data_IF_399739086122
#
_entry.id   IF_399739086122
#
_cell.length_a   1.000
_cell.length_b   1.000
_cell.length_c   1.000
_cell.angle_alpha   90.00
_cell.angle_beta   90.00
_cell.angle_gamma   90.00
#
_symmetry.space_group_name_H-M   'P 1'
#
loop_
_entity.id
_entity.type
_entity.pdbx_description
1 polymer ?
#
# COMPACT_ATOMS: atom_id res chain seq x y z
N UNK A 1 15.79 -13.89 13.58
CA UNK A 1 14.76 -13.40 12.06
C UNK A 1 13.61 -11.94 11.64
N UNK A 2 14.09 -11.41 13.25
CA UNK A 2 13.41 -10.15 13.39
C UNK A 2 13.76 -8.86 12.36
N UNK A 3 14.94 -9.33 12.09
CA UNK A 3 15.74 -8.42 10.82
C UNK A 3 15.74 -8.93 9.19
N UNK A 4 14.89 -9.95 9.25
CA UNK A 4 14.54 -10.38 7.55
C UNK A 4 13.58 -9.20 7.12
N UNK A 5 13.96 -8.88 5.77
CA UNK A 5 13.41 -8.05 4.55
C UNK A 5 11.92 -8.27 5.09
N UNK A 6 11.20 -9.98 3.95
CA UNK A 6 10.23 -10.47 4.61
C UNK A 6 8.96 -10.16 5.53
N UNK A 7 9.49 -10.00 6.67
CA UNK A 7 9.04 -9.83 8.12
C UNK A 7 8.60 -8.33 7.93
N UNK A 8 9.29 -6.93 8.05
CA UNK A 8 9.51 -6.14 7.29
C UNK A 8 8.60 -5.56 6.13
N UNK A 9 8.70 -5.88 5.66
CA UNK A 9 8.04 -5.87 4.20
C UNK A 9 6.35 -5.54 4.42
N UNK A 10 5.53 -5.71 4.96
CA UNK A 10 4.22 -5.12 5.47
C UNK A 10 4.07 -3.46 5.71
N UNK A 11 5.19 -3.10 6.51
CA UNK A 11 5.27 -2.12 7.03
C UNK A 11 6.07 -1.06 5.86
N UNK A 12 6.50 -1.56 4.95
CA UNK A 12 6.91 -0.99 3.69
C UNK A 12 5.53 -0.24 2.74
N UNK A 13 4.98 -1.35 2.52
CA UNK A 13 3.39 -1.30 2.20
C UNK A 13 2.50 -0.31 2.59
N UNK A 14 2.48 -0.11 4.02
CA UNK A 14 1.62 0.74 4.92
C UNK A 14 2.48 2.18 4.36
N UNK A 15 3.33 2.24 4.40
CA UNK A 15 4.38 3.70 4.39
C UNK A 15 3.94 4.06 2.84
N UNK A 16 3.90 2.72 1.39
CA UNK A 16 3.56 3.42 0.62
C UNK A 16 2.03 3.71 0.34
N UNK A 17 0.69 3.03 1.50
CA UNK A 17 -0.15 3.51 1.07
C UNK A 17 -0.83 4.34 2.12
N UNK A 18 -0.16 4.81 3.28
CA UNK A 18 0.00 6.44 3.71
C UNK A 18 -0.01 7.47 2.86
N UNK A 19 1.31 7.18 2.26
CA UNK A 19 1.95 8.44 0.74
C UNK A 19 0.90 8.57 -0.29
N UNK A 20 0.27 7.09 -0.38
CA UNK A 20 -0.89 7.04 -1.81
C UNK A 20 -1.91 8.24 -1.09
N UNK A 21 -2.13 7.64 0.34
CA UNK A 21 -3.05 8.93 0.91
C UNK A 21 -3.22 9.92 0.34
N UNK A 22 -1.98 10.35 0.68
CA UNK A 22 -1.84 12.02 0.52
C UNK A 22 -1.53 12.38 -0.87
N UNK A 23 -1.14 11.65 -1.82
CA UNK A 23 -1.20 12.00 -2.62
C UNK A 23 -2.20 12.11 -4.08
N UNK A 24 -3.35 10.88 -3.14
CA UNK A 24 -4.82 11.21 -3.73
C UNK A 24 -5.42 12.57 -3.10
N UNK A 25 -5.09 13.32 -1.49
CA UNK A 25 -5.10 14.32 -1.11
C UNK A 25 -5.32 15.26 -2.51
N UNK A 26 -3.52 15.23 -2.58
CA UNK A 26 -3.00 16.49 -3.65
C UNK A 26 -3.81 16.38 -4.80
N UNK A 27 -4.27 15.35 -5.28
CA UNK A 27 -4.96 15.34 -6.86
C UNK A 27 -6.74 15.57 -6.83
N UNK A 28 -7.08 15.57 -5.13
CA UNK A 28 -8.73 16.00 -4.71
C UNK A 28 -8.79 17.30 -5.63
N UNK A 29 -8.01 18.49 -5.12
CA UNK A 29 -7.89 19.58 -6.03
C UNK A 29 -8.21 19.98 -7.35
N UNK A 30 -7.31 18.85 -8.07
CA UNK A 30 -7.67 19.58 -9.66
C UNK A 30 -8.65 19.56 -10.24
N UNK A 31 -8.63 20.77 -11.06
CA UNK A 31 -9.67 20.94 -11.65
C UNK A 31 -9.60 21.10 -13.08
N UNK A 32 -10.21 20.61 -13.96
CA UNK A 32 -9.90 20.64 -15.45
C UNK A 32 -11.14 21.19 -16.40
N UNK A 33 -10.56 22.07 -16.89
CA UNK A 33 -10.94 22.95 -18.01
C UNK A 33 -10.76 22.11 -19.72
N UNK A 34 -11.62 21.65 -20.24
CA UNK A 34 -11.01 21.31 -21.72
C UNK A 34 -11.99 22.15 -22.27
N UNK A 35 -11.53 23.20 -23.11
CA UNK A 35 -11.81 24.14 -24.49
C UNK A 35 -11.70 23.08 -25.69
N UNK A 36 -12.91 22.73 -26.22
CA UNK A 36 -12.89 21.96 -27.68
C UNK A 36 -13.72 22.93 -28.34
N UNK A 37 -13.24 24.01 -29.61
CA UNK A 37 -14.09 24.29 -30.51
C UNK A 37 -13.56 24.02 -31.78
N UNK A 38 -14.26 24.44 -32.63
CA UNK A 38 -13.42 24.45 -34.02
C UNK A 38 -12.60 24.53 -34.02
N UNK A 39 -11.63 26.08 -34.12
CA UNK A 39 -10.41 26.69 -33.85
C UNK A 39 -9.59 26.24 -33.04
N UNK A 40 -9.59 25.54 -31.77
CA UNK A 40 -8.70 25.48 -30.96
C UNK A 40 -8.91 24.25 -29.73
N UNK A 41 -8.18 23.58 -29.69
CA UNK A 41 -8.39 23.03 -28.91
C UNK A 41 -6.99 23.26 -27.41
N UNK A 42 -7.80 23.75 -26.04
CA UNK A 42 -7.11 23.70 -25.34
C UNK A 42 -7.72 22.84 -23.75
N UNK A 43 -6.06 22.36 -23.14
CA UNK A 43 -6.86 21.59 -21.85
C UNK A 43 -5.90 21.90 -20.46
N UNK A 44 -6.59 23.07 -20.01
CA UNK A 44 -5.91 23.43 -18.80
C UNK A 44 -6.25 22.57 -16.96
N UNK A 45 -5.25 22.43 -16.25
CA UNK A 45 -5.52 21.51 -15.13
C UNK A 45 -4.84 22.99 -14.31
N UNK A 46 -5.92 23.52 -13.49
CA UNK A 46 -5.85 23.92 -12.14
C UNK A 46 -5.63 23.74 -11.26
N UNK A 47 -4.46 23.29 -10.43
CA UNK A 47 -4.37 23.26 -8.93
C UNK A 47 -4.17 24.19 -7.98
N UNK A 48 -4.82 24.36 -7.04
CA UNK A 48 -5.04 25.06 -5.43
C UNK A 48 -3.60 24.78 -5.38
N UNK A 49 -3.08 25.82 -4.11
CA UNK A 49 -1.59 25.80 -3.99
C UNK A 49 -0.95 25.06 -2.82
N UNK A 50 -2.32 24.18 -2.07
CA UNK A 50 -1.90 23.81 -0.93
C UNK A 50 -2.04 22.22 -1.24
N UNK A 51 -2.62 21.76 -2.43
CA UNK A 51 -2.77 20.39 -3.01
C UNK A 51 -1.91 20.15 -3.57
N UNK A 52 -1.26 21.33 -4.30
CA UNK A 52 0.20 21.12 -5.46
C UNK A 52 1.30 21.00 -4.62
N UNK A 53 1.52 22.20 -3.16
CA UNK A 53 2.80 21.16 -2.15
C UNK A 53 2.68 19.72 -2.01
N UNK A 54 1.71 19.78 -1.64
CA UNK A 54 1.04 18.45 -1.06
C UNK A 54 1.69 17.24 -2.19
N UNK A 55 1.28 17.73 -3.03
CA UNK A 55 1.66 16.37 -4.17
C UNK A 55 3.01 16.09 -4.36
N UNK A 56 3.41 17.12 -4.65
CA UNK A 56 5.01 17.53 -5.05
C UNK A 56 5.86 16.78 -3.99
N UNK A 57 6.06 17.17 -2.60
CA UNK A 57 6.41 16.77 -1.69
C UNK A 57 6.07 15.13 -1.52
N UNK A 58 4.45 14.54 -1.76
CA UNK A 58 4.54 13.39 -1.30
C UNK A 58 5.27 12.56 -2.65
N UNK A 59 5.04 13.03 -4.33
CA UNK A 59 5.58 12.48 -4.74
C UNK A 59 7.50 12.36 -4.70
N UNK A 60 8.16 13.18 -4.16
CA UNK A 60 9.47 13.29 -3.71
C UNK A 60 9.65 12.25 -2.65
N UNK A 61 8.67 12.45 -1.80
CA UNK A 61 8.76 11.01 -0.35
C UNK A 61 8.53 9.54 -1.36
N UNK A 62 7.72 9.51 -2.24
CA UNK A 62 7.53 8.59 -3.01
C UNK A 62 8.78 7.83 -3.37
N UNK A 63 9.30 8.65 -4.53
CA UNK A 63 10.74 8.47 -5.06
C UNK A 63 11.74 7.84 -4.40
N UNK A 64 11.88 8.63 -3.28
CA UNK A 64 12.69 8.54 -2.05
C UNK A 64 12.68 7.53 -1.37
N UNK A 65 11.48 6.63 -0.95
CA UNK A 65 11.06 5.88 -0.38
C UNK A 65 11.32 4.37 -1.65
N UNK A 66 11.00 5.01 -2.75
CA UNK A 66 11.44 3.38 -3.67
C UNK A 66 12.79 3.43 -3.64
N UNK A 67 13.86 4.45 -3.74
CA UNK A 67 15.15 4.33 -3.76
C UNK A 67 15.26 3.50 -2.82
N UNK A 68 15.48 3.98 -1.46
CA UNK A 68 15.78 3.08 -0.78
C UNK A 68 14.92 1.47 -0.14
N UNK A 69 13.56 1.43 -0.85
CA UNK A 69 13.14 -0.29 -0.90
C UNK A 69 13.84 -0.93 -1.96
N UNK A 70 14.03 -0.03 -3.45
CA UNK A 70 15.45 -1.48 -3.95
C UNK A 70 16.48 -1.32 -3.25
N UNK A 71 17.24 -0.10 -3.25
CA UNK A 71 18.35 -0.80 -2.08
C UNK A 71 18.18 -1.53 -1.06
N UNK A 72 17.48 -1.74 -0.27
CA UNK A 72 16.98 -2.86 0.84
C UNK A 72 16.61 -4.38 -0.19
N UNK A 73 16.08 -4.38 -1.07
CA UNK A 73 15.84 -5.69 -2.16
C UNK A 73 17.61 -6.30 -2.45
N UNK A 74 18.08 -4.85 -3.01
CA UNK A 74 19.26 -5.57 -3.38
C UNK A 74 20.32 -5.97 -2.34
N UNK A 75 20.49 -5.10 -1.72
CA UNK A 75 21.17 -5.61 -0.49
C UNK A 75 20.86 -7.12 0.01
N UNK A 76 19.06 -7.66 0.45
CA UNK A 76 18.70 -8.58 0.83
C UNK A 76 18.77 -9.85 -0.45
N UNK A 77 19.03 -9.60 -1.92
CA UNK A 77 19.37 -10.44 -2.77
C UNK A 77 20.74 -10.92 -2.59
N UNK A 78 21.75 -9.73 -2.87
CA UNK A 78 23.10 -10.10 -2.20
C UNK A 78 23.48 -11.01 -1.25
N UNK A 79 22.94 -10.34 -0.12
CA UNK A 79 22.79 -11.57 1.09
C UNK A 79 22.42 -13.14 1.43
N UNK A 80 21.34 -13.13 0.39
CA UNK A 80 20.67 -14.27 0.89
C UNK A 80 20.46 -14.71 -1.30
N UNK A 81 21.68 -15.30 -1.74
CA UNK A 81 21.82 -15.79 -3.29
C UNK A 81 20.71 -17.01 -3.88
N UNK A 82 20.38 -17.67 -2.43
CA UNK A 82 19.75 -18.98 -2.44
C UNK A 82 18.03 -18.50 -2.54
N UNK A 83 17.76 -17.22 -1.85
CA UNK A 83 16.35 -16.85 -1.80
C UNK A 83 15.75 -15.44 -2.40
N UNK A 84 15.98 -15.26 -3.59
CA UNK A 84 16.37 -13.66 -4.04
C UNK A 84 14.51 -13.40 -4.22
N UNK A 85 14.46 -12.15 -3.69
CA UNK A 85 13.23 -11.58 -4.28
C UNK A 85 13.33 -11.26 -5.88
N UNK A 86 12.52 -11.39 -6.29
CA UNK A 86 11.95 -10.89 -7.21
C UNK A 86 10.77 -9.36 -7.37
N UNK A 87 10.73 -8.56 -8.14
CA UNK A 87 10.25 -8.13 -8.17
C UNK A 87 8.58 -7.68 -9.15
N UNK A 88 9.18 -9.03 -10.18
CA UNK A 88 7.99 -9.38 -11.18
C UNK A 88 6.93 -10.55 -10.17
N UNK A 89 7.19 -10.96 -9.35
CA UNK A 89 6.66 -12.14 -8.53
C UNK A 89 5.30 -11.99 -8.13
N UNK A 90 4.14 -12.90 -9.00
CA UNK A 90 2.50 -13.16 -8.18
C UNK A 90 2.63 -13.00 -7.19
N UNK A 91 3.54 -13.87 -6.28
CA UNK A 91 2.93 -14.45 -5.08
C UNK A 91 4.03 -12.94 -4.14
N UNK A 92 2.95 -12.75 -2.62
CA UNK A 92 3.13 -11.75 -2.42
C UNK A 92 4.98 -12.03 -1.29
N UNK A 93 5.23 -10.91 -1.31
CA UNK A 93 6.99 -11.14 -0.83
C UNK A 93 6.81 -10.95 0.30
N UNK A 94 5.80 -10.86 1.73
CA UNK A 94 5.90 -11.56 2.82
C UNK A 94 5.58 -12.90 3.51
N UNK A 95 5.43 -13.99 2.20
CA UNK A 95 5.28 -14.76 2.67
C UNK A 95 6.57 -15.89 3.08
N UNK A 96 5.99 -16.29 4.10
CA UNK A 96 7.52 -16.85 4.56
C UNK A 96 7.62 -18.13 4.99
N UNK A 97 8.01 -19.03 3.21
CA UNK A 97 7.89 -20.36 2.99
C UNK A 97 9.27 -21.29 3.48
N UNK A 98 10.34 -20.71 4.04
CA UNK A 98 11.83 -21.13 4.37
C UNK A 98 11.32 -22.56 4.95
N UNK A 99 10.31 -23.02 5.89
CA UNK A 99 10.27 -24.26 6.51
C UNK A 99 8.87 -24.19 6.78
N UNK A 100 8.34 -25.35 7.43
CA UNK A 100 7.20 -25.53 7.75
C UNK A 100 5.92 -24.93 8.61
N UNK A 101 6.95 -24.46 9.81
CA UNK A 101 6.46 -23.39 10.82
C UNK A 101 6.27 -22.12 10.48
N UNK A 102 7.28 -21.50 9.25
CA UNK A 102 6.87 -20.02 8.79
C UNK A 102 5.67 -20.05 7.74
N UNK A 103 5.46 -21.18 6.79
CA UNK A 103 4.11 -21.78 5.97
C UNK A 103 3.30 -21.48 7.19
N UNK A 104 2.92 -22.02 8.54
CA UNK A 104 2.30 -22.16 9.15
C UNK A 104 1.55 -20.86 9.80
N UNK A 105 2.72 -20.15 10.14
CA UNK A 105 2.52 -18.59 10.91
C UNK A 105 1.69 -18.05 9.37
N UNK A 106 2.23 -17.81 8.28
CA UNK A 106 2.10 -17.08 7.21
C UNK A 106 0.70 -17.76 6.94
N UNK A 107 0.19 -18.82 7.08
CA UNK A 107 -1.13 -19.24 6.78
C UNK A 107 -2.20 -18.73 7.73
N UNK A 108 -1.84 -18.48 9.01
CA UNK A 108 -2.33 -18.14 9.87
C UNK A 108 -2.93 -17.00 9.60
N UNK A 109 -1.83 -15.90 9.65
CA UNK A 109 -1.81 -14.24 9.12
C UNK A 109 -2.74 -14.11 8.16
N UNK A 110 -2.30 -15.08 7.13
CA UNK A 110 -3.38 -15.02 5.77
C UNK A 110 -4.91 -15.25 6.43
N UNK A 111 -5.21 -16.16 6.97
CA UNK A 111 -6.57 -16.46 7.55
C UNK A 111 -7.08 -15.13 8.17
N UNK A 112 -6.60 -14.73 9.38
CA UNK A 112 -7.32 -13.71 9.77
C UNK A 112 -7.68 -12.37 8.90
N UNK A 113 -6.66 -11.92 8.04
CA UNK A 113 -6.81 -10.76 7.12
C UNK A 113 -7.95 -11.37 6.02
N UNK A 114 -8.21 -12.55 5.51
CA UNK A 114 -9.16 -12.73 4.67
C UNK A 114 -10.70 -13.17 5.58
N UNK A 115 -10.58 -13.50 6.74
CA UNK A 115 -11.82 -13.03 7.40
C UNK A 115 -12.01 -11.80 7.83
N UNK A 116 -10.99 -10.50 7.55
CA UNK A 116 -11.03 -9.31 7.96
C UNK A 116 -12.42 -8.74 6.46
N UNK A 117 -11.47 -9.15 5.59
CA UNK A 117 -12.14 -8.91 4.27
C UNK A 117 -13.89 -8.78 4.01
N UNK A 118 -13.66 -10.73 4.23
CA UNK A 118 -15.07 -10.93 4.42
C UNK A 118 -16.17 -9.98 5.17
N UNK A 119 -15.73 -9.09 5.88
CA UNK A 119 -17.06 -8.34 6.64
C UNK A 119 -16.36 -7.11 6.24
N UNK A 120 -15.48 -6.42 6.37
CA UNK A 120 -15.04 -5.09 5.91
C UNK A 120 -15.79 -4.46 4.18
N UNK A 121 -15.43 -5.63 3.01
CA UNK A 121 -15.83 -5.35 1.61
C UNK A 121 -17.20 -5.07 2.06
N UNK A 122 -18.24 -5.83 2.52
CA UNK A 122 -19.66 -5.17 2.38
C UNK A 122 -19.84 -4.44 3.12
N UNK A 123 -19.29 -4.15 4.23
CA UNK A 123 -19.31 -2.91 5.61
C UNK A 123 -19.52 -1.49 4.42
N UNK A 124 -17.90 -1.82 3.93
CA UNK A 124 -17.63 0.15 2.99
C UNK A 124 -18.34 -0.01 2.09
N UNK A 125 -18.97 -0.79 1.50
CA UNK A 125 -20.09 -1.06 0.45
C UNK A 125 -20.68 -0.33 0.85
N UNK A 126 -21.83 -0.48 1.72
CA UNK A 126 -22.90 -0.26 2.29
C UNK A 126 -23.15 1.68 3.15
N UNK A 127 -21.64 1.80 3.59
CA UNK A 127 -21.47 2.70 4.01
C UNK A 127 -21.52 3.98 2.54
N UNK A 128 -20.43 3.32 1.78
CA UNK A 128 -20.76 4.04 0.34
C UNK A 128 -21.79 4.42 -0.39
N UNK A 129 -22.26 3.57 0.06
CA UNK A 129 -24.45 3.72 -1.22
C UNK A 129 -25.40 4.13 -0.28
N UNK A 130 -24.93 4.31 1.19
CA UNK A 130 -25.68 4.88 2.16
C UNK A 130 -25.29 6.36 2.39
N UNK A 131 -24.36 6.77 2.04
CA UNK A 131 -23.58 7.85 2.31
C UNK A 131 -23.60 8.83 1.53
N UNK A 132 -23.42 8.40 0.25
CA UNK A 132 -23.07 9.42 -1.19
C UNK A 132 -22.01 9.63 -1.28
N UNK A 133 -21.03 8.92 -0.85
CA UNK A 133 -19.15 9.39 -0.50
C UNK A 133 -18.91 9.95 -1.49
N UNK A 134 -17.98 10.98 -1.84
CA UNK A 134 -17.11 11.51 -2.73
C UNK A 134 -16.28 10.38 -3.40
N UNK A 135 -15.87 10.50 -4.81
CA UNK A 135 -14.92 9.42 -4.71
C UNK A 135 -13.28 9.30 -3.78
N UNK A 136 -13.27 10.79 -3.53
CA UNK A 136 -12.00 10.82 -2.73
C UNK A 136 -12.21 9.93 -1.63
N UNK A 137 -13.22 10.20 -0.97
CA UNK A 137 -13.82 9.35 0.67
C UNK A 137 -13.43 7.68 -0.09
N UNK A 138 -14.27 7.44 -1.46
CA UNK A 138 -13.92 5.98 -1.79
C UNK A 138 -12.72 5.62 -1.58
N UNK A 139 -11.52 6.27 -2.14
CA UNK A 139 -9.96 6.15 -2.38
C UNK A 139 -9.70 5.51 -1.19
N UNK A 140 -10.00 6.65 0.03
CA UNK A 140 -9.30 6.93 1.34
C UNK A 140 -10.35 5.67 2.08
N UNK A 141 -11.34 5.55 1.94
CA UNK A 141 -11.62 4.18 2.15
C UNK A 141 -10.95 2.35 2.12
N UNK A 142 -10.74 2.42 0.85
CA UNK A 142 -9.77 1.62 -0.02
C UNK A 142 -8.25 1.38 0.98
N UNK A 143 -8.27 2.61 0.38
CA UNK A 143 -6.61 2.78 1.35
C UNK A 143 -6.55 2.26 2.77
N UNK A 144 -7.88 2.75 3.40
CA UNK A 144 -7.70 1.99 5.12
C UNK A 144 -7.83 0.96 4.64
N UNK A 145 -9.01 0.41 4.39
CA UNK A 145 -8.71 -1.40 4.32
C UNK A 145 -7.01 -2.29 3.70
N UNK A 146 -6.73 -1.32 3.06
CA UNK A 146 -5.20 -1.55 2.74
C UNK A 146 -4.23 -1.95 3.21
N UNK A 147 -4.83 -0.39 4.45
CA UNK A 147 -3.54 -0.32 5.81
C UNK A 147 -4.28 -1.42 6.75
N UNK A 148 -4.91 -1.47 7.08
CA UNK A 148 -5.62 -2.64 8.24
C UNK A 148 -4.93 -4.35 7.66
N UNK A 149 -5.34 -4.45 6.57
CA UNK A 149 -4.70 -5.57 6.19
C UNK A 149 -3.43 -6.26 6.40
N UNK A 150 -2.45 -5.05 6.01
CA UNK A 150 -0.62 -5.23 6.35
C UNK A 150 -0.79 -4.96 7.77
N UNK A 151 -1.50 -4.19 8.81
CA UNK A 151 -1.49 -3.80 9.72
C UNK A 151 -1.73 -5.82 10.73
N UNK A 152 -2.68 -5.61 10.28
CA UNK A 152 -3.31 -7.06 10.96
C UNK A 152 -2.34 -8.43 10.51
N UNK A 153 -1.71 -8.36 9.31
CA UNK A 153 -0.94 -9.35 8.90
C UNK A 153 0.81 -9.24 10.00
N UNK A 154 1.16 -7.94 10.18
CA UNK A 154 2.18 -7.75 10.41
C UNK A 154 2.35 -8.16 11.65
N UNK A 155 1.01 -7.55 12.72
CA UNK A 155 0.48 -7.55 13.81
C UNK A 155 0.85 -9.40 14.20
N UNK A 156 0.48 -10.28 13.33
CA UNK A 156 -0.09 -11.73 13.55
C UNK A 156 1.54 -12.29 13.14
N UNK A 157 1.75 -12.09 12.31
CA UNK A 157 3.25 -12.52 12.19
C UNK A 157 4.41 -12.41 12.87
N UNK A 158 4.55 -10.71 13.86
CA UNK A 158 5.35 -10.24 14.98
C UNK A 158 4.93 -11.09 16.16
N UNK A 159 3.92 -11.52 16.18
CA UNK A 159 3.16 -11.76 17.71
C UNK A 159 4.24 -13.48 17.43
N UNK A 160 3.67 -14.01 16.55
CA UNK A 160 3.80 -15.57 16.44
C UNK A 160 5.74 -16.14 16.57
N UNK A 161 6.16 -14.98 15.97
CA UNK A 161 7.77 -14.99 15.61
C UNK A 161 8.03 -14.96 17.24
N UNK A 162 7.48 -14.17 17.89
CA UNK A 162 7.91 -14.12 19.09
C UNK A 162 7.47 -15.31 20.24
N UNK A 163 6.32 -15.89 20.17
CA UNK A 163 6.18 -17.14 20.81
C UNK A 163 7.30 -18.27 20.39
N UNK A 164 7.94 -18.35 19.31
CA UNK A 164 8.48 -19.52 18.53
C UNK A 164 10.17 -19.65 19.29
N UNK A 165 10.58 -18.27 19.79
CA UNK A 165 11.45 -17.86 20.64
C UNK A 165 11.86 -18.28 21.85
#
# INVERSE_FOLDING_TARGET
MKKDFRVQYPLWQMAFIVLFGFMAFGLKGATSELVNTSDEFSYSLQFPPLESVALFVTLFLTLLLLAIFFMKISKHNKQNPTQRISLLQIRPLEYLEQDEGMVHITRIASQKVYTFFAWALPFIAVIFLVFELSRFWMIVGILLLALMQYFIYYIEVRKRLEDEE
#
